data_IF_889037653079
#
_entry.id   IF_889037653079
#
_cell.length_a   1.000
_cell.length_b   1.000
_cell.length_c   1.000
_cell.angle_alpha   90.00
_cell.angle_beta   90.00
_cell.angle_gamma   90.00
#
_symmetry.space_group_name_H-M   'P 1'
#
loop_
_entity.id
_entity.type
_entity.pdbx_description
1 polymer ?
#
# COMPACT_ATOMS: atom_id res chain seq x y z
N UNK A 1 5.33 5.11 -11.50
CA UNK A 1 4.65 5.78 -10.48
C UNK A 1 3.52 4.52 -10.00
N UNK A 2 3.22 4.06 -8.73
CA UNK A 2 2.47 3.24 -8.02
C UNK A 2 1.29 3.79 -6.99
N UNK A 3 -0.01 3.93 -7.53
CA UNK A 3 -0.90 4.45 -6.64
C UNK A 3 -1.30 3.29 -5.74
N UNK A 4 -1.96 3.40 -4.34
CA UNK A 4 -2.18 2.71 -3.21
C UNK A 4 -3.75 3.04 -3.53
N UNK A 5 -4.59 2.21 -3.13
CA UNK A 5 -5.81 2.20 -2.87
C UNK A 5 -6.30 1.54 -1.21
N UNK A 6 -7.27 1.83 -0.32
CA UNK A 6 -6.85 1.72 1.13
C UNK A 6 -6.73 0.45 1.08
N UNK A 7 -7.50 -0.62 0.32
CA UNK A 7 -7.21 -1.84 0.96
C UNK A 7 -6.00 -2.23 0.94
N UNK A 8 -4.77 -1.63 0.25
CA UNK A 8 -3.53 -1.90 -0.24
C UNK A 8 -2.76 -1.00 1.27
N UNK A 9 -3.15 -0.02 1.08
CA UNK A 9 -2.50 0.77 2.40
C UNK A 9 -3.06 0.05 4.06
N UNK A 10 -4.19 -0.73 4.23
CA UNK A 10 -4.69 -1.67 5.28
C UNK A 10 -3.45 -2.85 4.95
N UNK A 11 -3.27 -3.59 4.34
CA UNK A 11 -1.96 -4.25 4.02
C UNK A 11 -0.72 -3.85 4.55
N UNK A 12 -0.83 -2.93 4.70
CA UNK A 12 0.86 -1.91 5.16
C UNK A 12 0.93 -2.02 6.70
N UNK A 13 -0.57 -1.56 7.10
CA UNK A 13 -0.82 -1.68 8.27
C UNK A 13 -1.12 -3.02 9.52
N UNK A 14 -1.50 -3.47 8.91
CA UNK A 14 -2.39 -4.62 9.43
C UNK A 14 -1.45 -6.11 8.70
N UNK A 15 -1.66 -7.17 9.49
CA UNK A 15 -0.86 -8.21 8.74
C UNK A 15 -1.81 -9.03 8.13
N UNK A 16 -2.21 -9.10 6.67
CA UNK A 16 -3.81 -9.43 5.79
C UNK A 16 -2.85 -11.40 5.73
N UNK A 17 -3.72 -11.64 4.39
CA UNK A 17 -3.08 -12.95 4.26
C UNK A 17 -2.24 -12.27 2.77
N UNK A 18 -3.14 -11.32 1.93
CA UNK A 18 -1.77 -10.84 1.05
C UNK A 18 -0.84 -10.14 1.35
N UNK A 19 -0.46 -9.20 2.79
CA UNK A 19 0.51 -8.63 3.22
C UNK A 19 1.98 -8.78 2.24
N UNK A 20 2.47 -9.84 2.64
CA UNK A 20 3.42 -10.53 2.14
C UNK A 20 4.11 -10.45 0.84
N UNK A 21 2.62 -10.92 -0.13
CA UNK A 21 3.54 -10.70 -1.31
C UNK A 21 3.27 -9.02 -1.54
N UNK A 22 2.01 -8.20 -0.98
CA UNK A 22 2.37 -6.73 -0.98
C UNK A 22 3.35 -6.30 -0.96
N UNK A 23 4.35 -6.65 -0.17
CA UNK A 23 5.57 -6.12 0.30
C UNK A 23 6.83 -6.50 -0.66
N UNK A 24 6.54 -7.78 -0.97
CA UNK A 24 7.63 -8.55 -2.33
C UNK A 24 7.58 -7.64 -2.92
N UNK A 25 6.09 -7.32 -3.54
CA UNK A 25 5.55 -7.12 -5.19
C UNK A 25 6.47 -5.22 -5.11
N UNK A 26 6.18 -4.66 -3.87
CA UNK A 26 6.53 -3.39 -3.72
C UNK A 26 7.66 -3.40 -3.45
N UNK A 27 8.63 -3.95 -2.61
CA UNK A 27 10.30 -4.02 -2.78
C UNK A 27 10.82 -4.28 -3.92
N UNK A 28 10.14 -5.05 -4.84
CA UNK A 28 10.91 -5.73 -6.09
C UNK A 28 10.73 -4.18 -7.21
N UNK A 29 9.86 -2.93 -6.88
CA UNK A 29 9.82 -1.86 -7.81
C UNK A 29 10.38 -0.55 -6.87
N UNK A 30 11.97 -1.02 -5.82
CA UNK A 30 12.44 -0.02 -5.21
C UNK A 30 12.41 1.31 -5.95
N UNK A 31 12.27 2.65 -5.67
CA UNK A 31 12.59 3.52 -6.24
C UNK A 31 11.31 4.47 -7.05
N UNK A 32 10.33 3.23 -7.26
CA UNK A 32 9.32 4.04 -7.82
C UNK A 32 8.40 4.56 -7.22
N UNK A 33 7.93 5.98 -7.00
CA UNK A 33 7.16 6.61 -6.54
C UNK A 33 6.23 6.33 -6.14
N UNK A 34 5.59 6.11 -5.11
CA UNK A 34 4.34 5.68 -4.06
C UNK A 34 3.34 6.27 -3.73
N UNK A 35 2.29 6.82 -4.28
CA UNK A 35 1.21 7.67 -3.65
C UNK A 35 0.05 7.06 -3.57
N UNK A 36 -0.77 7.80 -3.03
CA UNK A 36 -2.37 7.27 -2.14
C UNK A 36 -2.98 9.04 -2.70
N UNK A 37 -4.59 8.77 -2.33
CA UNK A 37 -5.54 9.88 -2.30
C UNK A 37 -5.60 10.39 -1.24
N UNK A 38 -5.62 12.03 -0.61
CA UNK A 38 -5.79 12.74 0.56
C UNK A 38 -6.79 12.05 0.96
N UNK A 39 -8.08 11.15 0.28
CA UNK A 39 -8.88 10.71 1.13
C UNK A 39 -8.97 9.33 1.92
N UNK A 40 -7.78 8.57 1.60
CA UNK A 40 -7.27 7.45 1.96
C UNK A 40 -6.49 7.89 3.89
N UNK A 41 -6.87 9.39 4.25
CA UNK A 41 -6.13 9.56 5.33
C UNK A 41 -7.60 9.19 6.16
N UNK A 42 -8.87 9.58 5.73
CA UNK A 42 -10.33 8.95 6.47
C UNK A 42 -10.72 7.94 6.32
N UNK A 43 -10.30 7.08 5.32
CA UNK A 43 -10.73 5.81 5.26
C UNK A 43 -9.88 4.73 5.96
N UNK A 44 -8.45 5.01 6.03
CA UNK A 44 -7.33 4.11 6.67
C UNK A 44 -7.35 4.56 8.43
N UNK A 45 -7.36 5.90 8.63
CA UNK A 45 -7.29 6.05 9.97
C UNK A 45 -8.18 6.46 10.41
#
# INVERSE_FOLDING_TARGET
>A
MIYLDSSALLKLLFEERESAALDEWISARAGTPVVSSELAKVEVI
#
